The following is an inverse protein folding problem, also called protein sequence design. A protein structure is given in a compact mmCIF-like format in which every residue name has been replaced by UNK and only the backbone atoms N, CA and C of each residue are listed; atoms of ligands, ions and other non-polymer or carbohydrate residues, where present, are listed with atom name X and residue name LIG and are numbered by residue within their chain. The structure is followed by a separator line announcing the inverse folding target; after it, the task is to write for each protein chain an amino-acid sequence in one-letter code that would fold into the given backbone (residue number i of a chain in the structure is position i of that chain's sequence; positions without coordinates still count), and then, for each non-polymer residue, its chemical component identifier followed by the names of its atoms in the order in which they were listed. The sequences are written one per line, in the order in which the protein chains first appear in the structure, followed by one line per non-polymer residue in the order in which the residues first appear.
data_IF_793968558756
#
_entry.id   IF_793968558756
#
_cell.length_a   1.000
_cell.length_b   1.000
_cell.length_c   1.000
_cell.angle_alpha   90.00
_cell.angle_beta   90.00
_cell.angle_gamma   90.00
#
_symmetry.space_group_name_H-M   'P 1'
#
loop_
_entity.id
_entity.type
_entity.pdbx_description
1 polymer ?
#
# COMPACT_ATOMS: atom_id res chain seq x y z
N UNK A 1 -0.14 20.59 9.16
CA UNK A 1 0.54 19.25 9.55
C UNK A 1 0.84 18.00 8.28
N UNK A 2 2.38 17.74 8.49
CA UNK A 2 2.31 16.73 6.93
C UNK A 2 1.82 15.65 7.12
N UNK A 3 1.44 15.01 6.39
CA UNK A 3 0.65 13.74 6.30
C UNK A 3 1.49 12.74 6.00
N UNK A 4 1.99 11.40 6.52
CA UNK A 4 3.22 11.03 6.56
C UNK A 4 2.28 9.27 5.83
N UNK A 5 3.13 8.55 4.83
CA UNK A 5 2.42 7.17 4.51
C UNK A 5 3.14 6.33 4.38
N UNK A 6 2.97 4.79 5.02
CA UNK A 6 3.88 4.15 4.52
C UNK A 6 3.52 3.48 3.02
N UNK A 7 4.58 4.05 2.58
CA UNK A 7 4.84 4.23 0.76
C UNK A 7 5.17 2.40 0.24
N UNK A 8 3.90 2.06 -0.20
CA UNK A 8 3.85 0.48 -1.46
C UNK A 8 4.40 0.73 -2.85
N UNK A 9 5.31 1.01 -3.04
CA UNK A 9 5.67 1.24 -4.27
C UNK A 9 5.32 -0.33 -5.70
N UNK A 10 5.47 -1.22 -4.96
CA UNK A 10 4.98 -2.46 -5.74
C UNK A 10 5.78 -2.44 -7.02
N UNK A 11 5.89 -3.49 -7.59
CA UNK A 11 6.29 -4.03 -8.68
C UNK A 11 6.62 -2.92 -9.58
N UNK A 12 5.94 -2.26 -10.64
CA UNK A 12 5.69 -1.72 -10.97
C UNK A 12 6.26 -0.51 -11.40
N UNK A 13 6.22 0.10 -10.00
CA UNK A 13 6.42 1.80 -10.01
C UNK A 13 8.35 1.61 -9.23
N UNK A 14 8.73 0.06 -8.88
CA UNK A 14 10.07 0.21 -9.13
C UNK A 14 10.64 -0.74 -9.97
N UNK A 15 9.60 -0.93 -11.09
CA UNK A 15 10.69 -1.42 -12.12
C UNK A 15 10.11 -0.39 -13.69
N UNK A 16 8.74 -0.69 -14.39
CA UNK A 16 8.45 -0.75 -15.20
C UNK A 16 7.79 0.48 -15.25
N UNK A 17 7.43 1.55 -14.69
CA UNK A 17 7.23 2.82 -14.54
C UNK A 17 7.82 3.41 -13.23
N UNK A 18 9.31 3.23 -13.79
CA UNK A 18 10.09 4.03 -12.66
C UNK A 18 9.57 6.01 -13.02
N UNK A 19 9.20 6.41 -13.40
CA UNK A 19 8.84 7.82 -14.10
C UNK A 19 7.89 8.53 -13.26
N UNK A 20 7.46 7.17 -13.16
CA UNK A 20 5.63 7.26 -12.28
C UNK A 20 5.95 7.23 -10.26
N UNK A 21 6.92 6.70 -10.16
CA UNK A 21 7.42 6.69 -8.67
C UNK A 21 7.96 8.38 -8.59
N UNK A 22 9.13 8.32 -9.53
CA UNK A 22 9.96 9.63 -9.26
C UNK A 22 9.05 11.14 -8.92
N UNK A 23 8.25 10.95 -10.02
CA UNK A 23 6.89 11.96 -9.79
C UNK A 23 6.49 12.23 -9.10
N UNK A 24 5.68 10.96 -8.24
CA UNK A 24 5.21 11.58 -7.24
C UNK A 24 5.93 11.44 -6.34
N UNK A 25 7.24 11.41 -5.80
CA UNK A 25 8.01 11.58 -4.52
C UNK A 25 8.83 12.97 -5.40
N UNK A 26 8.20 13.94 -6.37
CA UNK A 26 8.53 15.18 -6.60
C UNK A 26 6.90 16.04 -6.69
N UNK A 27 6.13 15.43 -6.13
CA UNK A 27 5.23 16.15 -5.84
C UNK A 27 4.37 16.04 -4.21
N UNK A 28 4.55 15.02 -3.92
CA UNK A 28 4.32 14.49 -2.49
C UNK A 28 4.95 15.67 -1.27
N UNK A 29 5.91 16.22 -1.42
CA UNK A 29 6.26 17.48 -0.43
C UNK A 29 5.41 18.92 -0.69
N UNK A 30 5.20 18.76 -2.23
CA UNK A 30 4.31 19.38 -2.44
C UNK A 30 2.64 20.05 -1.95
N UNK A 31 2.30 18.66 -1.85
CA UNK A 31 1.19 18.38 -1.29
C UNK A 31 1.42 18.18 0.08
N UNK A 32 2.53 18.44 0.58
CA UNK A 32 2.77 17.94 2.32
C UNK A 32 2.61 17.06 2.37
N UNK A 33 2.94 15.82 1.73
CA UNK A 33 3.09 14.28 2.22
C UNK A 33 4.73 14.46 2.37
N UNK A 34 4.44 13.07 3.42
CA UNK A 34 5.84 12.37 3.07
C UNK A 34 5.76 10.72 3.27
N UNK A 35 6.46 10.52 1.93
CA UNK A 35 6.10 8.89 1.48
C UNK A 35 7.49 8.39 2.71
N UNK A 36 7.06 7.47 3.14
CA UNK A 36 8.24 6.40 4.03
C UNK A 36 8.15 4.56 3.13
N UNK A 37 8.97 4.86 2.24
CA UNK A 37 9.24 3.79 1.53
C UNK A 37 9.08 1.77 2.43
N UNK A 38 7.95 0.77 2.28
CA UNK A 38 8.07 -0.16 3.59
C UNK A 38 9.35 -1.12 3.40
N UNK A 39 10.22 -1.03 4.21
CA UNK A 39 11.07 -1.91 4.14
C UNK A 39 10.64 -3.29 3.47
N UNK A 40 11.36 -3.91 2.85
CA UNK A 40 11.24 -5.57 3.00
C UNK A 40 9.70 -5.55 2.56
N UNK A 41 9.08 -5.26 1.50
CA UNK A 41 7.99 -5.23 1.05
C UNK A 41 8.14 -6.12 -0.07
N UNK A 42 7.06 -7.51 -0.42
CA UNK A 42 7.02 -8.41 -1.70
C UNK A 42 6.20 -7.45 -2.42
N UNK A 43 6.11 -8.41 -3.91
CA UNK A 43 4.88 -8.10 -4.80
C UNK A 43 3.45 -8.97 -4.10
N UNK A 44 2.61 -8.11 -4.54
CA UNK A 44 1.14 -8.37 -4.16
C UNK A 44 0.48 -9.51 -5.01
N UNK A 45 1.23 -9.88 -5.94
CA UNK A 45 1.07 -11.09 -6.81
C UNK A 45 -0.55 -10.64 -8.34
N UNK A 46 -0.20 -9.78 -8.31
CA UNK A 46 -0.96 -8.79 -9.80
C UNK A 46 -2.44 -9.35 -9.69
N UNK A 47 -3.13 -10.33 -9.08
CA UNK A 47 -4.02 -11.03 -9.21
C UNK A 47 -4.01 -12.49 -9.71
N UNK A 48 -2.69 -12.76 -10.01
CA UNK A 48 -2.59 -14.06 -11.12
C UNK A 48 -2.02 -15.11 -10.17
N UNK A 49 -1.42 -14.56 -9.08
CA UNK A 49 -0.72 -15.79 -7.89
C UNK A 49 -1.75 -16.61 -6.97
N UNK A 50 -2.91 -15.46 -6.94
CA UNK A 50 -3.96 -16.32 -6.15
C UNK A 50 -5.18 -17.34 -6.91
N UNK A 51 -4.87 -17.54 -7.84
CA UNK A 51 -5.51 -18.53 -8.86
C UNK A 51 -4.44 -19.67 -8.72
N UNK A 52 -3.09 -19.53 -8.58
CA UNK A 52 -2.24 -20.60 -8.21
C UNK A 52 -2.31 -21.20 -6.52
N UNK A 53 -2.04 -20.27 -5.99
CA UNK A 53 -2.04 -20.57 -4.32
C UNK A 53 -3.00 -19.44 -3.63
N UNK A 54 -4.20 -19.63 -3.31
CA UNK A 54 -5.09 -18.39 -2.81
C UNK A 54 -4.48 -18.34 -1.58
N UNK A 55 -3.93 -19.25 -0.39
CA UNK A 55 -2.92 -19.15 0.77
C UNK A 55 -1.86 -18.41 0.99
N UNK A 56 -0.83 -19.34 0.10
CA UNK A 56 0.24 -18.53 0.09
C UNK A 56 -0.08 -17.10 -0.28
N UNK A 57 -0.60 -16.30 -1.31
CA UNK A 57 -1.21 -15.31 -1.98
C UNK A 57 -1.65 -14.46 -0.48
N UNK A 58 -2.41 -15.23 0.19
CA UNK A 58 -2.44 -14.62 0.98
C UNK A 58 -1.90 -14.01 2.49
N UNK A 59 -1.10 -14.80 2.58
CA UNK A 59 0.35 -14.84 3.33
C UNK A 59 0.84 -13.88 3.17
N UNK A 60 1.41 -13.84 1.99
CA UNK A 60 1.94 -12.74 1.54
C UNK A 60 1.80 -11.27 1.53
N UNK A 61 0.54 -11.02 1.04
CA UNK A 61 -0.40 -9.60 1.41
C UNK A 61 -0.29 -9.47 2.45
N UNK A 62 -0.82 -10.91 3.40
CA UNK A 62 -1.08 -9.84 4.92
C UNK A 62 0.39 -9.62 5.53
N UNK A 63 1.57 -10.51 5.66
CA UNK A 63 3.18 -10.01 5.59
C UNK A 63 3.07 -8.16 5.17
N UNK A 64 3.21 -8.41 4.13
CA UNK A 64 3.13 -6.96 3.54
C UNK A 64 2.32 -5.56 4.02
N UNK A 65 0.95 -5.85 5.01
CA UNK A 65 0.41 -4.95 5.72
C UNK A 65 0.97 -5.41 7.29
N UNK A 66 1.37 -6.08 7.21
CA UNK A 66 1.95 -6.11 8.84
C UNK A 66 3.34 -5.13 9.04
N UNK A 67 4.35 -5.48 7.92
CA UNK A 67 5.51 -4.52 7.74
C UNK A 67 5.02 -2.98 7.88
N UNK A 68 3.80 -2.58 7.36
CA UNK A 68 3.30 -1.12 7.16
C UNK A 68 2.89 -1.14 8.57
N UNK A 69 1.86 -1.91 9.15
CA UNK A 69 1.32 -1.42 10.34
C UNK A 69 2.50 -1.52 11.74
N UNK A 70 3.62 -1.60 11.53
CA UNK A 70 4.99 -1.29 12.30
C UNK A 70 5.37 -0.18 11.98
N UNK A 71 5.31 0.57 11.06
CA UNK A 71 4.98 2.31 10.78
C UNK A 71 4.11 3.40 11.05
N UNK A 72 2.68 2.40 12.06
CA UNK A 72 1.69 3.20 12.38
C UNK A 72 1.39 3.87 11.21
N UNK A 73 1.25 4.47 10.40
CA UNK A 73 0.95 5.23 9.61
C UNK A 73 0.01 4.58 7.64
N UNK A 74 -0.65 4.94 7.28
CA UNK A 74 -1.76 4.49 6.31
C UNK A 74 -0.78 4.08 5.19
N UNK A 75 -1.48 2.72 4.55
CA UNK A 75 -0.32 2.58 3.38
C UNK A 75 -1.09 3.01 2.30
N UNK A 76 -0.35 3.72 1.29
CA UNK A 76 -0.19 4.45 0.18
C UNK A 76 0.33 3.41 -1.20
N UNK A 77 -0.47 3.08 -2.15
CA UNK A 77 -0.55 2.78 -3.48
C UNK A 77 -0.77 4.11 -4.58
N UNK A 78 0.14 3.76 -5.29
CA UNK A 78 -0.33 4.25 -6.58
C UNK A 78 -1.02 2.81 -7.74
N UNK A 79 -0.45 1.79 -7.83
CA UNK A 79 -1.51 0.85 -8.67
C UNK A 79 -2.63 0.24 -7.74
N UNK A 80 -3.14 0.42 -8.81
CA UNK A 80 -4.79 0.23 -8.39
C UNK A 80 -4.80 -1.43 -8.17
N UNK A 81 -4.13 -2.62 -8.92
CA UNK A 81 -3.58 -3.96 -8.65
C UNK A 81 -3.42 -3.81 -7.29
N UNK A 82 -1.98 -3.57 -6.95
CA UNK A 82 -1.73 -3.44 -5.56
C UNK A 82 -2.82 -2.91 -4.37
N UNK A 83 -3.62 -1.89 -5.18
CA UNK A 83 -4.94 -1.44 -4.19
C UNK A 83 -5.82 -2.63 -3.78
N UNK A 84 -6.48 -3.24 -4.80
CA UNK A 84 -7.30 -4.40 -4.82
C UNK A 84 -6.86 -5.13 -4.07
N UNK A 85 -5.78 -5.63 -4.97
CA UNK A 85 -4.97 -7.05 -3.89
C UNK A 85 -5.00 -7.27 -2.35
N UNK A 86 -4.45 -6.16 -2.26
CA UNK A 86 -4.09 -5.46 -0.57
C UNK A 86 -5.48 -5.26 0.08
N UNK A 87 -6.48 -4.22 -0.59
CA UNK A 87 -8.27 -4.46 0.01
C UNK A 87 -8.74 -6.08 0.03
N UNK A 88 -8.34 -6.58 -0.78
CA UNK A 88 -9.20 -7.59 -0.62
C UNK A 88 -8.22 -8.76 0.26
N UNK A 89 -7.09 -8.39 0.59
CA UNK A 89 -6.29 -9.60 1.56
C UNK A 89 -7.09 -9.09 3.08
N UNK A 90 -6.63 -7.95 3.17
CA UNK A 90 -7.40 -7.06 4.20
C UNK A 90 -8.92 -7.48 4.84
N UNK A 91 -9.72 -7.62 3.68
CA UNK A 91 -10.49 -8.20 4.01
C UNK A 91 -11.11 -9.37 4.86
N UNK A 92 -10.77 -10.21 3.28
CA UNK A 92 -10.46 -11.19 4.00
C UNK A 92 -9.87 -11.82 5.64
N UNK A 93 -8.99 -11.00 5.47
CA UNK A 93 -8.64 -11.32 7.11
C UNK A 93 -9.41 -11.12 8.30
N UNK A 94 -9.35 -9.42 8.12
CA UNK A 94 -10.62 -9.08 9.13
C UNK A 94 -11.62 -9.67 9.60
N UNK A 95 -12.34 -10.34 8.06
CA UNK A 95 -13.85 -11.40 8.36
C UNK A 95 -13.46 -12.84 8.71
N UNK A 96 -12.43 -13.11 9.12
CA UNK A 96 -12.15 -14.25 10.15
C UNK A 96 -10.55 -14.91 9.90
N UNK A 97 -9.87 -14.92 8.87
CA UNK A 97 -8.56 -15.54 8.33
C UNK A 97 -7.63 -15.34 8.97
N UNK A 98 -7.95 -14.06 9.92
CA UNK A 98 -6.77 -13.67 10.78
C UNK A 98 -5.86 -14.71 11.49
N UNK A 99 -6.48 -15.65 12.11
CA UNK A 99 -5.78 -16.59 13.34
C UNK A 99 -4.85 -17.48 12.62
N UNK A 100 -5.62 -17.96 11.80
CA UNK A 100 -4.78 -19.10 10.84
C UNK A 100 -3.85 -18.42 10.07
N UNK A 101 -3.77 -17.20 9.52
CA UNK A 101 -2.61 -16.25 8.72
C UNK A 101 -1.41 -16.29 9.36
N UNK A 102 -1.72 -15.57 10.78
CA UNK A 102 -1.07 -15.38 11.78
C UNK A 102 -0.09 -16.83 12.12
N UNK A 103 -0.82 -17.75 11.94
CA UNK A 103 0.05 -19.21 12.46
C UNK A 103 1.42 -19.46 11.54
N UNK A 104 1.07 -18.61 10.04
CA UNK A 104 2.71 -18.52 9.17
C UNK A 104 3.04 -17.66 9.07
N UNK A 105 2.65 -16.26 9.24
CA UNK A 105 3.89 -15.32 10.01
C UNK A 105 4.46 -15.23 11.34
N UNK A 106 3.86 -15.67 12.47
CA UNK A 106 4.85 -16.15 13.55
C UNK A 106 5.81 -16.97 13.34
N UNK A 107 6.36 -17.55 11.91
CA UNK A 107 7.70 -18.86 11.64
C UNK A 107 8.36 -17.49 10.98
N UNK A 108 8.19 -16.14 10.80
CA UNK A 108 8.67 -15.18 10.35
C UNK A 108 9.18 -14.09 11.41
N UNK A 109 8.53 -14.01 12.64
CA UNK A 109 8.51 -13.20 13.55
C UNK A 109 7.58 -12.08 13.62
N UNK A 110 6.59 -12.16 12.59
CA UNK A 110 5.76 -11.01 12.41
C UNK A 110 3.68 -11.22 12.77
N UNK A 111 3.29 -10.83 13.01
CA UNK A 111 2.11 -10.74 13.51
C UNK A 111 1.02 -9.26 12.29
N UNK A 112 0.24 -9.95 11.51
CA UNK A 112 -1.11 -9.45 11.39
C UNK A 112 -2.03 -8.85 12.26
N UNK A 113 -2.57 -7.01 12.44
CA UNK A 113 -3.10 -6.79 13.32
C UNK A 113 -4.65 -6.69 12.43
N UNK A 114 -4.58 -5.85 11.25
CA UNK A 114 -5.97 -4.86 10.76
C UNK A 114 -5.69 -3.44 10.77
N UNK A 115 -4.70 -3.14 11.78
CA UNK A 115 -4.91 -1.54 12.32
C UNK A 115 -4.43 -0.77 11.22
N UNK A 116 -3.92 -1.10 10.42
CA UNK A 116 -3.44 0.32 9.03
C UNK A 116 -4.58 0.10 7.96
N UNK A 117 -5.39 1.66 7.85
CA UNK A 117 -5.16 1.66 6.26
C UNK A 117 -5.02 1.67 5.19
N UNK A 118 -5.65 1.36 4.09
CA UNK A 118 -4.96 1.11 2.92
C UNK A 118 -5.81 2.39 1.95
N UNK A 119 -4.72 2.78 1.04
CA UNK A 119 -5.39 4.22 0.32
C UNK A 119 -4.60 4.20 -0.98
N UNK A 120 -5.14 5.00 -1.86
CA UNK A 120 -4.37 5.35 -3.03
C UNK A 120 -3.74 6.79 -3.66
N UNK A 121 -3.50 6.83 -3.88
CA UNK A 121 -2.78 8.52 -4.67
C UNK A 121 -4.31 9.06 -4.94
N UNK A 122 -4.76 8.12 -5.89
CA UNK A 122 -6.35 8.82 -6.90
C UNK A 122 -6.60 9.02 -5.44
N UNK A 123 -7.07 8.31 -4.32
CA UNK A 123 -8.24 8.43 -3.59
C UNK A 123 -7.61 10.04 -2.47
N UNK A 124 -6.58 10.20 -1.63
CA UNK A 124 -6.08 11.10 -1.22
C UNK A 124 -5.79 12.25 -1.82
N UNK A 125 -5.77 12.19 -3.47
CA UNK A 125 -5.67 13.33 -4.24
C UNK A 125 -7.44 13.69 -4.12
N UNK A 126 -8.56 12.82 -4.53
CA UNK A 126 -9.86 13.49 -4.73
C UNK A 126 -9.90 13.61 -3.48
N UNK A 127 -9.99 13.22 -1.76
CA UNK A 127 -9.92 13.60 -0.82
C UNK A 127 -9.75 15.59 -0.82
N UNK A 128 -8.66 15.72 -0.98
CA UNK A 128 -8.33 16.85 -0.78
C UNK A 128 -8.09 18.04 -2.02
N UNK A 129 -9.25 18.09 -2.76
CA UNK A 129 -8.87 18.51 -4.37
C UNK A 129 -9.15 19.68 -4.40
N UNK A 130 -9.83 20.61 -3.06
CA UNK A 130 -9.40 22.28 -3.15
C UNK A 130 -7.54 22.38 -3.24
N UNK A 131 -7.09 21.39 -2.40
CA UNK A 131 -5.72 22.14 -1.74
C UNK A 131 -4.83 21.55 -3.32
N UNK A 132 -5.69 20.43 -4.08
CA UNK A 132 -4.52 20.32 -5.21
C UNK A 132 -4.60 21.38 -6.26
N UNK A 133 -5.96 21.55 -6.45
CA UNK A 133 -6.72 22.80 -7.40
C UNK A 133 -5.32 24.07 -6.93
N UNK A 134 -5.56 24.48 -5.80
CA UNK A 134 -4.41 25.80 -5.30
C UNK A 134 -3.26 25.36 -5.47
N UNK A 135 -2.71 24.14 -5.97
CA UNK A 135 -1.32 23.73 -6.23
C UNK A 135 -0.82 23.79 -7.41
N UNK A 136 -1.63 23.92 -8.54
CA UNK A 136 -1.96 23.73 -10.18
C UNK A 136 -1.21 25.10 -10.59
N UNK A 137 -0.34 25.00 -10.92
CA UNK A 137 0.79 26.20 -11.75
C UNK A 137 0.05 26.58 -13.31
N UNK A 138 -0.07 25.25 -13.79
CA UNK A 138 -0.53 25.65 -15.54
C UNK A 138 -1.60 24.74 -15.38
N UNK A 139 -2.88 25.24 -15.78
CA UNK A 139 -4.22 24.16 -16.18
C UNK A 139 -3.84 23.70 -17.17
N UNK A 140 -4.59 22.43 -17.19
CA UNK A 140 -4.63 21.54 -18.77
C UNK A 140 -5.09 22.11 -19.78
#
# INVERSE_FOLDING_TARGET
MQKEYAFFPGCVLSQAAKESKISLEAIAPILGWKLNEIKGWSCCGASQAQCVDPIATLVANARNIALAEEMKMPILTTCSTCMLTLTKAKNTLDKGAKERINTFLAQGGMKYQGSTPITSLLWELYEDLDNLKSKVKKPL
#
